data_IF_490693203048
#
_entry.id   IF_490693203048
#
_cell.length_a   1.000
_cell.length_b   1.000
_cell.length_c   1.000
_cell.angle_alpha   90.00
_cell.angle_beta   90.00
_cell.angle_gamma   90.00
#
_symmetry.space_group_name_H-M   'P 1'
#
loop_
_entity.id
_entity.type
_entity.pdbx_description
1 polymer ?
#
# COMPACT_ATOMS: atom_id res chain seq x y z
N UNK A 1 -36.65 6.22 6.05
CA UNK A 1 -35.36 6.47 7.23
C UNK A 1 -33.94 6.47 6.70
N UNK A 2 -33.37 5.42 6.45
CA UNK A 2 -32.04 6.00 6.01
C UNK A 2 -31.62 6.43 5.06
N UNK A 3 -32.56 6.45 3.75
CA UNK A 3 -32.40 7.83 2.86
C UNK A 3 -32.70 9.23 3.78
N UNK A 4 -33.76 9.49 4.41
CA UNK A 4 -33.95 10.81 4.84
C UNK A 4 -33.08 10.90 5.82
N UNK A 5 -32.76 10.09 6.78
CA UNK A 5 -31.70 10.90 7.35
C UNK A 5 -30.10 11.15 6.99
N UNK A 6 -30.16 10.32 5.94
CA UNK A 6 -28.24 10.87 5.14
C UNK A 6 -28.86 12.18 4.15
N UNK A 7 -29.71 12.10 3.68
CA UNK A 7 -30.80 13.53 3.13
C UNK A 7 -30.84 14.35 3.76
N UNK A 8 -31.53 14.78 5.12
CA UNK A 8 -31.30 15.87 6.03
C UNK A 8 -30.13 16.01 6.95
N UNK A 9 -29.03 15.06 6.88
CA UNK A 9 -27.56 15.62 7.56
C UNK A 9 -26.90 16.49 6.88
N UNK A 10 -27.04 17.85 8.45
CA UNK A 10 -25.83 19.12 7.53
C UNK A 10 -24.66 18.84 7.11
N UNK A 11 -24.32 17.65 7.61
CA UNK A 11 -22.60 16.71 7.57
C UNK A 11 -22.80 15.71 6.99
N UNK A 12 -23.25 15.29 6.54
CA UNK A 12 -23.73 13.73 6.25
C UNK A 12 -22.01 13.19 5.74
N UNK A 13 -21.06 11.97 6.03
CA UNK A 13 -20.31 11.50 5.64
C UNK A 13 -20.51 10.11 4.69
N UNK A 14 -20.15 9.76 3.43
CA UNK A 14 -19.81 8.69 3.46
C UNK A 14 -18.46 7.45 3.31
N UNK A 15 -18.39 6.32 4.01
CA UNK A 15 -17.40 5.39 4.35
C UNK A 15 -17.30 4.61 3.73
N UNK A 16 -16.15 3.94 3.12
CA UNK A 16 -16.67 3.01 2.21
C UNK A 16 -15.17 2.24 2.09
N UNK A 17 -15.26 0.58 2.26
CA UNK A 17 -14.34 0.07 2.44
C UNK A 17 -13.94 -1.02 0.74
N UNK A 18 -13.03 -1.80 0.80
CA UNK A 18 -12.05 -2.05 -0.34
C UNK A 18 -13.31 -3.29 -0.93
N UNK A 19 -14.42 -4.27 -0.09
CA UNK A 19 -15.04 -4.94 -0.61
C UNK A 19 -16.19 -4.50 -1.54
N UNK A 20 -16.16 -2.43 -1.85
CA UNK A 20 -17.21 -2.14 -2.38
C UNK A 20 -16.52 -2.29 -4.18
N UNK A 21 -14.79 -1.96 -4.22
CA UNK A 21 -14.04 -1.99 -5.33
C UNK A 21 -13.87 -3.92 -5.72
N UNK A 22 -14.22 -4.42 -4.80
CA UNK A 22 -13.74 -6.07 -5.42
C UNK A 22 -14.51 -7.21 -6.26
N UNK A 23 -15.88 -5.62 -6.69
CA UNK A 23 -17.04 -6.30 -7.29
C UNK A 23 -16.67 -6.08 -8.50
N UNK A 24 -15.09 -5.16 -9.29
CA UNK A 24 -15.33 -4.34 -10.32
C UNK A 24 -16.09 -3.84 -11.02
N UNK A 25 -16.91 -2.99 -9.95
CA UNK A 25 -18.62 -2.62 -10.65
C UNK A 25 -18.09 -0.81 -10.68
N UNK A 26 -17.03 -0.07 -11.37
CA UNK A 26 -16.91 0.54 -11.17
C UNK A 26 -18.38 2.01 -10.88
N UNK A 27 -19.73 1.70 -11.43
CA UNK A 27 -20.59 2.11 -11.43
C UNK A 27 -21.36 2.40 -10.20
N UNK A 28 -21.28 1.58 -8.63
CA UNK A 28 -21.26 2.07 -7.68
C UNK A 28 -20.55 2.66 -7.01
N UNK A 29 -19.26 3.32 -7.39
CA UNK A 29 -18.70 4.07 -6.94
C UNK A 29 -19.05 5.45 -7.38
N UNK A 30 -19.15 5.66 -8.50
CA UNK A 30 -19.82 6.65 -9.48
C UNK A 30 -21.49 6.82 -8.45
N UNK A 31 -22.23 6.22 -8.30
CA UNK A 31 -23.25 5.80 -7.28
C UNK A 31 -23.35 6.53 -6.08
N UNK A 32 -22.82 6.32 -5.47
CA UNK A 32 -22.01 6.83 -4.23
C UNK A 32 -21.40 8.72 -4.03
N UNK A 33 -20.80 8.88 -5.29
CA UNK A 33 -20.87 10.27 -5.52
C UNK A 33 -21.46 11.05 -5.82
N UNK A 34 -22.07 10.93 -6.99
CA UNK A 34 -23.53 11.26 -7.31
C UNK A 34 -24.59 11.27 -5.85
N UNK A 35 -24.66 10.58 -5.00
CA UNK A 35 -25.46 10.66 -4.19
C UNK A 35 -24.58 11.67 -2.83
N UNK A 36 -23.58 11.79 -2.75
CA UNK A 36 -22.98 12.99 -1.77
C UNK A 36 -23.41 14.01 -2.54
N UNK A 37 -22.88 14.38 -3.76
CA UNK A 37 -23.14 15.37 -4.28
C UNK A 37 -24.36 16.01 -4.47
N UNK A 38 -25.33 14.99 -4.82
CA UNK A 38 -27.15 15.16 -4.30
C UNK A 38 -27.70 15.68 -3.31
N UNK A 39 -26.87 15.27 -1.95
CA UNK A 39 -27.45 15.52 -1.06
C UNK A 39 -26.21 16.84 -0.36
N UNK A 40 -25.80 17.27 -1.35
CA UNK A 40 -24.67 18.79 -1.01
C UNK A 40 -23.57 18.55 0.36
N UNK A 41 -23.15 17.07 0.17
CA UNK A 41 -22.26 16.77 1.72
C UNK A 41 -20.62 17.17 0.60
N UNK A 42 -20.48 18.43 1.10
CA UNK A 42 -19.41 18.97 0.84
C UNK A 42 -18.41 18.88 1.87
N UNK A 43 -16.92 19.78 1.72
CA UNK A 43 -15.71 20.36 2.20
C UNK A 43 -15.16 21.19 1.09
N UNK A 44 -15.92 22.61 1.03
CA UNK A 44 -15.40 22.99 -0.30
C UNK A 44 -15.50 22.46 -1.50
N UNK A 45 -14.43 22.58 -2.21
CA UNK A 45 -15.02 21.98 -3.60
C UNK A 45 -14.86 19.96 -3.18
N UNK A 46 -14.60 19.87 -2.06
CA UNK A 46 -14.79 18.50 -2.05
C UNK A 46 -15.82 17.36 -1.65
N UNK A 47 -16.12 16.38 -2.07
CA UNK A 47 -17.11 15.80 -1.49
C UNK A 47 -17.03 15.04 -0.43
N UNK A 48 -18.11 14.85 0.70
CA UNK A 48 -17.49 14.35 2.21
C UNK A 48 -17.39 12.48 2.02
N UNK A 49 -16.67 12.18 0.98
CA UNK A 49 -16.10 10.74 1.26
C UNK A 49 -15.13 10.18 1.23
N UNK A 50 -14.92 9.24 1.59
CA UNK A 50 -13.89 8.32 2.76
C UNK A 50 -13.62 6.88 1.83
N UNK A 51 -12.56 6.69 1.11
CA UNK A 51 -12.04 5.24 0.96
C UNK A 51 -11.32 4.70 1.93
N UNK A 52 -11.42 3.77 2.35
CA UNK A 52 -10.82 3.26 3.28
C UNK A 52 -9.93 2.29 2.33
N UNK A 53 -8.78 2.03 2.57
CA UNK A 53 -8.04 1.19 1.96
C UNK A 53 -7.16 0.60 3.05
N UNK A 54 -7.04 -0.90 2.56
CA UNK A 54 -6.67 -1.47 3.60
C UNK A 54 -5.10 -1.49 4.36
N UNK A 55 -4.37 -1.00 3.85
CA UNK A 55 -3.10 -0.62 4.98
C UNK A 55 -2.57 0.54 4.82
N UNK A 56 -1.79 0.79 6.25
CA UNK A 56 -1.13 2.04 6.76
C UNK A 56 -0.66 2.99 5.85
N UNK A 57 -0.30 2.87 4.94
CA UNK A 57 -0.01 3.47 3.64
C UNK A 57 -0.38 3.43 2.15
N UNK A 58 -1.51 2.70 1.89
CA UNK A 58 -2.22 1.84 1.05
C UNK A 58 -2.64 3.61 0.04
N UNK A 59 -2.59 4.17 0.64
CA UNK A 59 -3.40 5.92 0.05
C UNK A 59 -2.24 6.49 -0.76
N UNK A 60 -0.99 6.31 0.28
CA UNK A 60 0.02 7.04 -0.37
C UNK A 60 0.64 6.27 -1.52
N UNK A 61 0.98 4.35 -1.73
CA UNK A 61 0.97 3.97 -2.74
C UNK A 61 0.11 4.11 -3.94
N UNK A 62 -0.86 4.08 -3.68
CA UNK A 62 -1.85 4.76 -4.88
C UNK A 62 -1.59 6.40 -5.40
N UNK A 63 -1.24 7.10 -4.85
CA UNK A 63 -0.62 8.45 -5.24
C UNK A 63 0.22 8.81 -6.00
N UNK A 64 1.04 7.38 -5.36
CA UNK A 64 2.48 7.47 -5.97
C UNK A 64 2.28 6.58 -7.14
N UNK A 65 1.55 6.00 -7.67
CA UNK A 65 1.03 5.55 -9.17
C UNK A 65 1.64 3.97 -8.67
N UNK A 66 1.58 3.75 -8.07
CA UNK A 66 2.70 2.14 -7.45
C UNK A 66 1.42 1.10 -6.93
N UNK A 67 0.36 1.53 -7.18
CA UNK A 67 -1.38 0.49 -7.36
C UNK A 67 -1.39 0.50 -9.12
N UNK A 68 -0.08 -0.48 -9.47
CA UNK A 68 -0.47 -0.03 -11.12
C UNK A 68 -1.26 -1.80 -11.31
N UNK A 69 -2.16 -1.61 -12.20
CA UNK A 69 -2.93 -2.60 -12.77
C UNK A 69 -2.14 -4.27 -12.85
N UNK A 70 -2.69 -5.10 -13.27
CA UNK A 70 -2.92 -6.69 -13.33
C UNK A 70 -1.15 -6.93 -14.08
N UNK A 71 -0.45 -6.91 -12.62
CA UNK A 71 1.03 -7.80 -13.11
C UNK A 71 0.72 -9.00 -13.39
N UNK A 72 1.24 -8.75 -14.70
CA UNK A 72 1.57 -10.62 -15.32
C UNK A 72 2.09 -11.24 -14.88
N UNK A 73 1.44 -12.19 -13.89
CA UNK A 73 1.97 -13.16 -13.65
C UNK A 73 2.74 -14.32 -14.34
N UNK A 74 2.06 -14.57 -15.95
CA UNK A 74 3.05 -15.63 -16.65
C UNK A 74 4.16 -15.50 -16.77
N UNK A 75 5.48 -16.22 -16.87
CA UNK A 75 6.80 -15.86 -17.22
C UNK A 75 7.24 -14.61 -16.22
N UNK A 76 7.04 -14.82 -15.25
CA UNK A 76 8.13 -14.27 -14.66
C UNK A 76 8.84 -14.93 -13.86
N UNK A 77 10.36 -14.72 -14.34
CA UNK A 77 11.62 -15.31 -13.79
C UNK A 77 12.38 -14.99 -12.70
N UNK A 78 12.13 -13.53 -12.23
CA UNK A 78 12.74 -13.27 -11.02
C UNK A 78 11.28 -12.14 -10.76
N UNK A 79 11.39 -12.13 -9.43
CA UNK A 79 10.87 -11.44 -8.48
C UNK A 79 11.36 -10.50 -7.06
N UNK A 80 11.20 -9.43 -7.16
CA UNK A 80 11.43 -8.65 -5.82
C UNK A 80 10.09 -8.31 -4.94
N UNK A 81 9.95 -8.72 -3.91
CA UNK A 81 8.94 -8.36 -2.85
C UNK A 81 9.32 -7.47 -1.69
N UNK A 82 9.28 -6.70 -2.22
CA UNK A 82 9.84 -5.18 -1.07
C UNK A 82 8.76 -5.02 -0.12
N UNK A 83 9.09 -4.99 1.26
CA UNK A 83 7.79 -5.04 2.70
C UNK A 83 7.47 -5.82 2.41
N UNK A 84 7.54 -6.96 2.77
CA UNK A 84 7.12 -8.81 2.42
C UNK A 84 6.86 -8.96 4.07
N UNK A 85 6.55 -8.03 4.56
CA UNK A 85 6.13 -8.13 6.34
C UNK A 85 4.61 -8.43 6.27
N UNK A 86 3.69 -8.42 5.53
CA UNK A 86 2.39 -8.85 5.20
C UNK A 86 2.05 -9.80 5.25
N UNK A 87 0.57 -10.67 6.07
CA UNK A 87 0.65 -12.14 5.62
C UNK A 87 0.12 -12.17 4.64
N UNK A 88 0.27 -13.07 3.62
CA UNK A 88 -0.25 -13.56 2.51
C UNK A 88 -1.18 -14.94 2.12
N UNK A 89 -1.96 -14.94 1.23
CA UNK A 89 -2.92 -15.59 1.20
C UNK A 89 -2.27 -17.13 0.43
N UNK A 90 -3.11 -18.29 0.76
CA UNK A 90 -2.25 -19.85 0.30
C UNK A 90 -1.95 -19.58 -1.30
N UNK A 91 -2.96 -18.89 -2.17
CA UNK A 91 -3.10 -18.50 -3.56
C UNK A 91 -1.58 -18.10 -3.98
N UNK A 92 -1.43 -16.85 -3.28
CA UNK A 92 -0.12 -15.79 -3.33
C UNK A 92 1.23 -17.26 -2.90
N UNK A 93 1.59 -17.65 -1.82
CA UNK A 93 2.37 -18.31 -1.40
C UNK A 93 2.64 -19.39 -2.34
N UNK A 94 1.70 -20.12 -3.42
CA UNK A 94 1.54 -20.91 -4.18
C UNK A 94 1.98 -20.79 -5.30
N UNK A 95 1.81 -19.09 -5.86
CA UNK A 95 2.47 -18.76 -7.26
C UNK A 95 3.95 -17.97 -7.09
N UNK A 96 3.96 -17.47 -5.38
CA UNK A 96 5.15 -16.92 -5.10
C UNK A 96 6.86 -18.88 -5.24
N UNK A 97 6.40 -19.45 -5.03
CA UNK A 97 6.87 -20.91 -4.93
C UNK A 97 7.17 -20.98 -6.28
N UNK A 98 6.42 -20.44 -7.17
CA UNK A 98 6.75 -21.17 -8.48
C UNK A 98 7.52 -20.12 -9.16
N UNK A 99 8.27 -18.85 -8.65
CA UNK A 99 9.45 -17.93 -9.30
C UNK A 99 10.52 -18.43 -9.24
N UNK A 100 11.19 -18.89 -10.58
CA UNK A 100 12.91 -19.32 -10.24
C UNK A 100 13.66 -18.21 -9.83
N UNK A 101 13.65 -16.96 -9.18
CA UNK A 101 14.42 -16.26 -8.44
C UNK A 101 13.54 -15.57 -7.67
N UNK A 102 13.16 -15.09 -6.30
CA UNK A 102 12.62 -14.98 -5.23
C UNK A 102 13.71 -13.53 -4.17
N UNK A 103 13.62 -12.98 -4.43
CA UNK A 103 14.27 -11.69 -3.16
C UNK A 103 13.35 -11.44 -3.00
N UNK A 104 13.29 -11.30 -1.30
CA UNK A 104 12.20 -10.76 -0.03
C UNK A 104 13.28 -9.89 0.81
N UNK A 105 12.44 -8.41 0.90
CA UNK A 105 13.27 -7.60 1.38
C UNK A 105 11.92 -7.69 2.77
N UNK A 106 12.19 -7.93 4.17
CA UNK A 106 11.40 -8.08 5.17
C UNK A 106 12.25 -7.68 6.46
N UNK A 107 11.39 -7.66 7.34
CA UNK A 107 11.96 -7.20 8.69
C UNK A 107 11.54 -8.51 9.77
N UNK A 108 10.77 -9.31 8.92
CA UNK A 108 9.96 -10.15 10.04
C UNK A 108 10.18 -11.75 9.25
N UNK A 109 10.99 -12.89 10.23
CA UNK A 109 10.16 -14.28 9.52
C UNK A 109 9.11 -14.51 9.04
N UNK A 110 8.87 -15.00 8.21
CA UNK A 110 7.71 -15.56 7.45
C UNK A 110 7.81 -16.27 6.40
N UNK A 111 6.58 -16.94 6.25
CA UNK A 111 6.33 -18.39 5.08
C UNK A 111 7.17 -17.70 3.48
N UNK A 112 7.07 -16.47 3.58
CA UNK A 112 7.38 -15.81 2.38
C UNK A 112 8.87 -16.03 2.17
N UNK A 113 9.41 -15.67 3.35
CA UNK A 113 11.15 -15.39 3.66
C UNK A 113 11.50 -16.95 3.90
N UNK A 114 11.15 -17.91 4.02
CA UNK A 114 11.27 -19.49 3.90
C UNK A 114 11.51 -20.05 2.77
N UNK A 115 10.79 -19.16 1.56
CA UNK A 115 10.71 -19.96 0.38
C UNK A 115 11.55 -19.01 -0.62
N UNK A 116 12.36 -18.17 -0.20
CA UNK A 116 13.27 -17.24 -0.49
C UNK A 116 14.40 -17.52 -1.47
N UNK A 117 14.57 -16.85 -2.28
CA UNK A 117 16.36 -17.37 -2.33
C UNK A 117 17.32 -16.50 -2.05
N UNK A 118 16.86 -15.38 -1.86
CA UNK A 118 17.44 -13.67 -0.90
C UNK A 118 16.71 -13.46 0.26
N UNK A 119 17.18 -13.20 1.26
CA UNK A 119 16.49 -12.24 2.07
C UNK A 119 17.40 -11.40 2.64
N UNK A 120 16.75 -9.95 2.07
CA UNK A 120 17.36 -8.17 2.53
C UNK A 120 16.38 -8.28 4.03
N UNK A 121 17.51 -8.42 4.46
CA UNK A 121 17.10 -8.13 6.24
C UNK A 121 16.60 -5.98 5.88
N UNK A 122 15.35 -5.83 6.60
CA UNK A 122 14.88 -4.35 6.97
C UNK A 122 14.33 -3.66 7.81
N UNK A 123 14.72 -2.93 8.59
CA UNK A 123 14.15 -1.92 9.80
C UNK A 123 12.73 -2.45 10.15
N UNK A 124 12.43 -2.48 11.46
CA UNK A 124 11.16 -2.89 11.42
C UNK A 124 10.29 -1.14 11.50
N UNK A 125 9.10 -1.07 11.82
CA UNK A 125 8.10 0.19 11.57
C UNK A 125 9.19 1.12 12.42
N UNK A 126 9.29 0.75 13.65
CA UNK A 126 9.32 1.86 14.26
C UNK A 126 10.81 2.22 14.61
N UNK A 127 11.67 1.83 13.90
CA UNK A 127 13.50 1.88 13.41
C UNK A 127 13.37 2.47 11.90
N UNK A 128 12.27 3.02 11.27
CA UNK A 128 11.86 3.44 10.26
C UNK A 128 11.48 4.96 10.08
N UNK A 129 12.37 5.99 9.46
CA UNK A 129 11.73 7.27 8.82
C UNK A 129 11.22 7.25 7.67
N UNK A 130 9.97 8.33 7.49
CA UNK A 130 9.63 8.54 6.04
C UNK A 130 8.33 9.42 6.29
N UNK A 131 7.65 9.44 4.98
CA UNK A 131 6.45 9.60 5.36
C UNK A 131 5.00 8.59 4.86
N UNK A 132 4.04 9.11 5.07
CA UNK A 132 2.98 8.52 4.92
C UNK A 132 1.57 9.28 4.85
N UNK A 133 0.82 8.50 3.93
CA UNK A 133 -0.39 9.51 4.02
C UNK A 133 -1.67 8.74 4.34
N UNK A 134 -2.05 9.37 5.42
CA UNK A 134 -3.11 8.81 6.44
C UNK A 134 -4.40 8.87 5.47
N UNK A 135 -5.38 7.72 5.58
CA UNK A 135 -6.84 7.77 4.89
C UNK A 135 -7.68 8.78 4.25
N UNK A 136 -7.73 10.20 5.56
CA UNK A 136 -8.19 11.32 4.67
C UNK A 136 -6.92 12.25 4.11
N UNK A 137 -6.29 11.57 4.26
CA UNK A 137 -5.12 12.82 2.39
C UNK A 137 -3.85 13.66 3.63
N UNK A 138 -4.10 13.22 4.54
CA UNK A 138 -2.79 14.26 5.35
C UNK A 138 -1.61 13.28 5.21
N UNK A 139 -0.61 14.36 4.40
CA UNK A 139 0.63 13.57 4.78
C UNK A 139 1.67 13.84 5.92
N UNK A 140 2.11 12.59 6.66
CA UNK A 140 2.35 12.85 8.10
C UNK A 140 3.70 12.26 7.89
N UNK A 141 4.41 12.37 8.95
CA UNK A 141 5.96 12.49 9.34
C UNK A 141 6.17 11.30 10.27
N UNK A 142 6.48 9.75 9.65
CA UNK A 142 7.51 8.88 10.41
C UNK A 142 8.53 9.33 11.20
N UNK A 143 8.57 9.28 12.29
CA UNK A 143 10.14 9.35 12.84
C UNK A 143 10.44 8.46 13.58
N UNK A 144 11.33 7.90 13.41
CA UNK A 144 12.32 6.70 14.35
C UNK A 144 11.87 6.77 15.60
N UNK A 145 12.11 5.78 16.23
CA UNK A 145 11.34 5.72 17.82
C UNK A 145 12.80 4.63 18.62
N UNK A 146 13.51 3.40 17.82
CA UNK A 146 14.29 3.13 17.58
C UNK A 146 15.12 2.86 16.55
N UNK A 147 17.00 3.08 17.61
CA UNK A 147 17.79 2.90 16.59
C UNK A 147 17.83 1.44 15.89
N UNK A 148 17.71 1.31 14.77
CA UNK A 148 18.19 0.50 13.83
C UNK A 148 19.63 -0.70 14.50
N UNK A 149 19.54 -1.94 13.99
CA UNK A 149 20.75 -2.72 14.61
C UNK A 149 21.65 -2.18 13.70
N UNK A 150 22.75 -1.87 14.36
CA UNK A 150 24.51 -1.67 13.68
C UNK A 150 24.74 -2.35 11.92
N UNK A 151 24.90 -1.63 10.85
CA UNK A 151 24.87 -2.90 10.02
C UNK A 151 23.91 -2.91 8.99
N UNK A 152 22.42 -2.63 9.73
CA UNK A 152 21.36 -2.97 9.11
C UNK A 152 20.92 -1.36 8.36
N UNK A 153 20.70 -1.79 7.04
CA UNK A 153 20.26 -0.12 6.16
C UNK A 153 18.93 -0.25 5.58
N UNK A 154 18.49 1.40 5.71
CA UNK A 154 17.28 1.77 5.54
C UNK A 154 16.72 1.08 4.32
N UNK A 155 15.42 0.73 3.99
CA UNK A 155 14.97 0.25 2.66
C UNK A 155 15.43 0.67 1.28
N UNK A 156 15.27 2.65 1.38
CA UNK A 156 15.69 3.21 0.37
C UNK A 156 17.61 2.68 -0.15
N UNK A 157 18.30 2.76 1.77
CA UNK A 157 19.48 2.84 1.01
C UNK A 157 19.63 0.96 0.61
N UNK A 158 19.37 0.27 1.07
CA UNK A 158 19.07 -1.21 0.07
C UNK A 158 19.24 -1.01 -1.30
N UNK A 159 18.04 -0.40 -1.81
CA UNK A 159 17.85 -0.25 -2.91
C UNK A 159 18.90 0.82 -3.75
N UNK A 160 19.27 1.74 -3.61
CA UNK A 160 20.76 2.66 -3.57
C UNK A 160 21.67 1.35 -4.03
N UNK A 161 22.04 1.08 -2.90
CA UNK A 161 23.23 -0.37 -2.93
C UNK A 161 23.03 -1.38 -4.30
N UNK A 162 21.62 -2.32 -4.44
CA UNK A 162 21.78 -2.45 -5.60
C UNK A 162 21.68 -2.10 -6.48
N UNK A 163 21.70 -1.05 -7.01
CA UNK A 163 21.45 -0.25 -8.21
C UNK A 163 22.86 0.06 -8.40
N UNK A 164 24.02 0.31 -7.37
CA UNK A 164 25.19 0.63 -7.87
C UNK A 164 25.71 -0.76 -8.42
N UNK A 165 25.75 -2.17 -7.59
CA UNK A 165 26.31 -3.11 -7.91
C UNK A 165 25.46 -4.01 -9.16
N UNK A 166 24.13 -3.30 -9.54
CA UNK A 166 23.72 -3.60 -11.39
C UNK A 166 24.45 -2.77 -12.29
N UNK A 167 25.04 -1.36 -11.57
CA UNK A 167 26.00 -0.77 -12.68
C UNK A 167 25.51 0.74 -12.93
N UNK A 168 24.16 1.23 -12.23
CA UNK A 168 23.23 2.08 -12.53
C UNK A 168 23.06 3.05 -10.94
N UNK A 169 23.23 4.35 -11.14
CA UNK A 169 23.11 5.18 -10.21
C UNK A 169 21.40 5.67 -9.74
N UNK A 170 21.13 5.30 -9.01
CA UNK A 170 19.94 5.73 -8.06
C UNK A 170 20.02 6.67 -7.58
N UNK A 171 19.62 7.90 -7.59
CA UNK A 171 20.01 8.91 -7.00
C UNK A 171 18.84 9.07 -6.05
N UNK A 172 19.04 9.00 -4.20
CA UNK A 172 17.68 9.56 -3.48
C UNK A 172 16.76 10.53 -3.58
N UNK A 173 15.65 10.72 -3.64
CA UNK A 173 14.66 11.60 -3.89
C UNK A 173 14.66 12.53 -2.89
#
# INVERSE_FOLDING_TARGET
>A
MAAEMYGQAERGVIIYGEGLVQGNDPTLITSLLNLADLTGNRAGDRLRVISLKPAANSRGGWELGLAAGDIKRDGLKGLYLLLGDEQEDEGLLDWLKGIAFLVVQASYHSPVTAIADVVLPSPIWAEREGKYTSMDGRLLELKRVLQAKDGLLQDQEILIELSKKLGHELSPS
#
